data_IF_561014915989
#
_entry.id   IF_561014915989
#
_cell.length_a   1.000
_cell.length_b   1.000
_cell.length_c   1.000
_cell.angle_alpha   90.00
_cell.angle_beta   90.00
_cell.angle_gamma   90.00
#
_symmetry.space_group_name_H-M   'P 1'
#
loop_
_entity.id
_entity.type
_entity.pdbx_description
1 polymer ?
#
# COMPACT_ATOMS: atom_id res chain seq x y z
N UNK A 1 37.42 14.16 22.06
CA UNK A 1 37.17 13.49 21.85
C UNK A 1 35.56 12.98 21.78
N UNK A 2 34.88 14.50 21.84
CA UNK A 2 33.45 14.16 21.73
C UNK A 2 32.62 15.14 20.15
N UNK A 3 33.99 14.24 19.16
CA UNK A 3 32.79 14.65 17.13
C UNK A 3 32.71 13.43 16.68
N UNK A 4 32.98 12.54 17.63
CA UNK A 4 32.63 10.91 16.67
C UNK A 4 31.30 10.04 16.81
N UNK A 5 30.70 10.89 18.37
CA UNK A 5 29.48 10.31 18.86
C UNK A 5 28.45 10.38 17.50
N UNK A 6 27.87 11.95 17.48
CA UNK A 6 26.71 12.38 16.53
C UNK A 6 26.87 11.81 15.14
N UNK A 7 28.09 11.50 14.92
CA UNK A 7 28.05 11.11 13.26
C UNK A 7 27.84 9.25 13.24
N UNK A 8 27.71 9.30 14.26
CA UNK A 8 27.29 7.55 14.48
C UNK A 8 25.39 7.23 14.67
N UNK A 9 25.05 8.58 15.50
CA UNK A 9 23.25 8.46 15.52
C UNK A 9 22.80 8.72 14.05
N UNK A 10 23.15 9.66 13.75
CA UNK A 10 23.04 10.19 12.18
C UNK A 10 22.54 9.23 11.21
N UNK A 11 23.55 7.81 11.31
CA UNK A 11 23.92 7.10 10.26
C UNK A 11 22.77 5.98 10.14
N UNK A 12 21.68 5.66 10.72
CA UNK A 12 20.54 4.86 11.30
C UNK A 12 19.51 4.75 11.05
N UNK A 13 19.20 6.05 10.12
CA UNK A 13 18.09 6.46 9.35
C UNK A 13 17.42 5.71 8.61
N UNK A 14 18.59 4.63 7.59
CA UNK A 14 18.29 4.12 6.31
C UNK A 14 18.81 2.91 6.32
N UNK A 15 18.92 2.12 6.95
CA UNK A 15 18.78 0.66 6.68
C UNK A 15 17.41 -0.16 7.00
N UNK A 16 16.37 -0.47 5.94
CA UNK A 16 15.40 -1.23 5.82
C UNK A 16 15.23 -1.53 4.47
N UNK A 17 15.80 -2.71 3.63
CA UNK A 17 15.53 -2.94 2.02
C UNK A 17 16.10 -4.09 1.79
N UNK A 18 15.59 -5.58 1.85
CA UNK A 18 16.85 -6.39 1.48
C UNK A 18 16.51 -6.63 -0.02
N UNK A 19 17.15 -7.83 -0.66
CA UNK A 19 18.66 -7.98 -2.19
C UNK A 19 17.66 -8.75 -2.77
N UNK A 20 18.15 -8.22 -4.12
CA UNK A 20 17.95 -9.52 -4.95
C UNK A 20 17.58 -9.64 -6.37
N UNK A 21 18.03 -9.40 -7.80
CA UNK A 21 17.71 -9.81 -8.79
C UNK A 21 18.70 -10.86 -9.65
N UNK A 22 18.68 -11.74 -9.87
CA UNK A 22 19.58 -12.53 -10.83
C UNK A 22 18.87 -12.38 -12.35
N UNK A 23 19.39 -13.24 -13.28
CA UNK A 23 19.69 -12.49 -14.66
C UNK A 23 18.74 -13.65 -15.26
N UNK A 24 17.88 -13.10 -16.47
CA UNK A 24 17.73 -13.73 -18.37
C UNK A 24 17.53 -14.97 -18.43
N UNK A 25 16.35 -15.56 -19.00
CA UNK A 25 16.65 -15.64 -20.67
C UNK A 25 15.31 -15.73 -21.25
N UNK A 26 15.37 -15.78 -22.74
CA UNK A 26 14.25 -15.85 -23.75
C UNK A 26 13.46 -17.12 -24.51
N UNK A 27 12.57 -16.12 -24.69
CA UNK A 27 11.76 -17.20 -25.86
C UNK A 27 11.05 -16.26 -26.85
N UNK A 28 10.58 -17.42 -28.19
CA UNK A 28 9.93 -16.47 -28.85
C UNK A 28 8.41 -17.47 -29.50
N UNK A 29 7.75 -16.48 -30.08
CA UNK A 29 6.57 -16.50 -30.89
C UNK A 29 5.38 -17.69 -30.74
N UNK A 30 4.32 -16.53 -31.00
CA UNK A 30 3.06 -16.80 -31.84
C UNK A 30 2.38 -18.19 -31.55
N UNK A 31 0.86 -18.03 -31.30
CA UNK A 31 -0.21 -17.60 -32.05
C UNK A 31 -1.65 -18.21 -31.45
N UNK A 32 -2.70 -18.00 -32.33
CA UNK A 32 -4.35 -18.53 -31.74
C UNK A 32 -4.99 -18.40 -30.78
N UNK A 33 -6.40 -17.83 -30.33
CA UNK A 33 -6.80 -18.10 -29.59
C UNK A 33 -7.63 -19.60 -29.91
N UNK A 34 -8.13 -19.86 -28.39
CA UNK A 34 -8.67 -20.94 -28.85
C UNK A 34 -10.09 -20.46 -28.56
N UNK A 35 -11.59 -20.66 -28.63
CA UNK A 35 -12.78 -20.71 -28.12
C UNK A 35 -12.95 -21.77 -27.06
N UNK A 36 -13.35 -21.46 -25.86
CA UNK A 36 -13.61 -22.42 -24.92
C UNK A 36 -15.14 -22.97 -25.16
N UNK A 37 -15.51 -24.10 -25.19
CA UNK A 37 -17.08 -24.86 -25.07
C UNK A 37 -16.79 -25.29 -23.45
N UNK A 38 -17.90 -25.15 -23.00
CA UNK A 38 -17.70 -26.35 -21.52
C UNK A 38 -18.05 -27.71 -21.77
N UNK A 39 -17.07 -28.14 -21.52
CA UNK A 39 -16.99 -30.04 -21.43
C UNK A 39 -18.69 -29.86 -20.83
N UNK A 40 -18.89 -31.01 -20.69
CA UNK A 40 -20.34 -31.44 -19.78
C UNK A 40 -19.89 -32.07 -18.66
N UNK A 41 -19.86 -32.00 -17.80
CA UNK A 41 -20.19 -32.15 -15.94
C UNK A 41 -20.14 -33.59 -15.83
N UNK A 42 -19.21 -34.47 -16.11
CA UNK A 42 -19.30 -35.54 -15.65
C UNK A 42 -20.55 -36.39 -14.63
N UNK A 43 -21.36 -36.91 -14.64
CA UNK A 43 -22.04 -37.39 -13.21
C UNK A 43 -21.18 -38.12 -12.40
N UNK A 44 -20.76 -37.26 -11.52
CA UNK A 44 -20.34 -37.92 -10.13
C UNK A 44 -21.84 -38.27 -9.23
N UNK A 45 -21.28 -39.48 -8.42
CA UNK A 45 -22.24 -39.43 -7.34
C UNK A 45 -22.23 -38.78 -6.12
N UNK A 46 -22.72 -38.11 -5.90
CA UNK A 46 -22.51 -36.77 -4.84
C UNK A 46 -22.17 -37.99 -3.26
N UNK A 47 -21.23 -37.71 -2.35
CA UNK A 47 -21.32 -37.84 -0.81
C UNK A 47 -22.76 -37.42 -0.14
N UNK A 48 -23.23 -37.82 0.18
CA UNK A 48 -24.68 -37.76 1.02
C UNK A 48 -23.91 -36.21 1.98
N UNK A 49 -24.68 -35.55 1.45
CA UNK A 49 -24.22 -34.34 2.41
C UNK A 49 -23.98 -34.31 3.21
N UNK A 50 -22.31 -34.04 4.06
CA UNK A 50 -21.81 -34.19 5.27
C UNK A 50 -21.97 -32.89 5.76
N UNK A 51 -23.44 -33.15 6.64
CA UNK A 51 -23.31 -32.11 7.57
C UNK A 51 -22.14 -31.98 8.39
N UNK A 52 -21.43 -31.06 8.26
CA UNK A 52 -19.72 -30.87 9.20
C UNK A 52 -20.00 -31.62 10.22
N UNK A 53 -19.44 -32.65 10.46
CA UNK A 53 -19.32 -33.51 11.87
C UNK A 53 -19.20 -32.74 12.33
N UNK A 54 -19.90 -33.03 14.28
CA UNK A 54 -19.18 -32.61 15.15
C UNK A 54 -17.95 -31.97 15.77
N UNK A 55 -16.79 -32.87 15.28
CA UNK A 55 -15.86 -32.39 15.18
C UNK A 55 -14.59 -31.59 14.50
N UNK A 56 -15.44 -31.53 13.45
CA UNK A 56 -15.25 -30.26 11.90
C UNK A 56 -15.72 -29.13 12.93
N UNK A 57 -16.70 -29.24 13.36
CA UNK A 57 -17.36 -27.64 13.81
C UNK A 57 -16.58 -27.30 14.80
N UNK A 58 -15.91 -28.03 15.79
CA UNK A 58 -15.44 -27.60 17.19
C UNK A 58 -13.77 -27.38 16.52
N UNK A 59 -13.26 -28.06 15.39
CA UNK A 59 -12.20 -27.75 14.75
C UNK A 59 -11.97 -26.26 14.46
N UNK A 60 -13.15 -26.11 13.82
CA UNK A 60 -13.02 -24.93 13.02
C UNK A 60 -13.63 -23.71 14.23
N UNK A 61 -14.02 -23.74 15.22
CA UNK A 61 -14.33 -22.88 16.29
C UNK A 61 -12.91 -22.63 17.13
N UNK A 62 -12.05 -23.99 17.44
CA UNK A 62 -10.99 -24.01 18.01
C UNK A 62 -9.97 -23.25 16.94
N UNK A 63 -10.03 -22.96 15.97
CA UNK A 63 -9.68 -22.05 14.74
C UNK A 63 -9.69 -20.96 14.79
N UNK A 64 -10.94 -20.06 14.60
CA UNK A 64 -11.53 -19.32 15.04
C UNK A 64 -10.93 -18.39 16.07
N UNK A 65 -11.36 -19.12 16.95
CA UNK A 65 -11.14 -18.58 19.20
C UNK A 65 -9.38 -18.40 18.84
N UNK A 66 -8.15 -19.21 18.38
CA UNK A 66 -6.85 -19.15 18.29
C UNK A 66 -6.87 -17.58 17.25
N UNK A 67 -7.03 -17.38 15.86
CA UNK A 67 -6.67 -16.38 15.41
C UNK A 67 -7.78 -15.10 16.43
N UNK A 68 -8.28 -15.03 16.88
CA UNK A 68 -8.85 -14.04 17.30
C UNK A 68 -8.23 -13.41 18.62
N UNK A 69 -7.34 -14.60 19.48
CA UNK A 69 -6.18 -14.38 20.17
C UNK A 69 -4.69 -13.62 19.56
N UNK A 70 -4.59 -14.16 18.35
CA UNK A 70 -3.61 -13.74 17.85
C UNK A 70 -4.01 -12.03 17.24
N UNK A 71 -4.81 -11.82 16.42
CA UNK A 71 -5.16 -10.66 16.37
C UNK A 71 -5.05 -9.18 17.60
N UNK A 72 -5.44 -10.07 18.71
CA UNK A 72 -5.70 -9.18 19.85
C UNK A 72 -3.82 -8.93 20.32
N UNK A 73 -3.30 -9.79 20.63
CA UNK A 73 -1.72 -9.94 20.51
C UNK A 73 -1.07 -9.38 19.57
N UNK A 74 -1.42 -9.12 18.16
CA UNK A 74 -0.28 -8.48 17.08
C UNK A 74 -0.68 -7.07 17.13
N UNK A 75 -2.09 -6.60 17.45
CA UNK A 75 -2.45 -5.06 17.60
C UNK A 75 -1.44 -4.54 18.86
N UNK A 76 -0.94 -5.42 20.10
CA UNK A 76 0.06 -4.84 20.68
C UNK A 76 1.16 -5.00 20.28
N UNK A 77 1.45 -6.11 19.80
CA UNK A 77 3.25 -6.14 19.47
C UNK A 77 3.79 -5.89 18.37
N UNK A 78 2.85 -6.08 17.06
CA UNK A 78 3.30 -5.99 15.99
C UNK A 78 3.95 -4.36 15.51
N UNK A 79 5.51 -4.38 15.15
CA UNK A 79 5.69 -2.90 14.85
C UNK A 79 4.84 -2.38 13.52
N UNK A 80 4.10 -3.21 12.88
CA UNK A 80 3.54 -2.81 12.05
C UNK A 80 1.94 -2.47 11.56
N UNK A 81 1.50 -2.91 12.57
CA UNK A 81 -0.40 -3.33 13.24
C UNK A 81 -0.16 -2.36 14.38
N UNK A 82 -1.68 -1.55 14.84
CA UNK A 82 -1.23 -0.43 16.23
C UNK A 82 -0.83 -0.07 16.11
N UNK A 83 -1.19 1.16 17.59
CA UNK A 83 -0.82 2.40 17.70
C UNK A 83 0.39 2.44 18.30
N UNK A 84 1.17 0.97 19.50
CA UNK A 84 2.04 1.01 20.00
C UNK A 84 3.20 1.81 19.75
N UNK A 85 4.15 1.69 19.25
CA UNK A 85 5.10 2.38 18.57
C UNK A 85 4.84 3.66 18.13
N UNK A 86 3.78 4.62 17.53
CA UNK A 86 3.41 5.82 17.82
C UNK A 86 3.32 6.41 19.27
N UNK A 87 2.29 5.17 20.64
CA UNK A 87 2.11 6.16 21.44
C UNK A 87 3.29 5.99 22.24
N UNK A 88 4.30 4.88 21.91
CA UNK A 88 5.20 4.85 22.75
C UNK A 88 6.29 6.29 22.98
N UNK A 89 6.57 6.34 21.19
CA UNK A 89 6.93 7.76 20.38
C UNK A 89 6.61 9.02 21.05
N UNK A 90 4.90 8.84 21.36
CA UNK A 90 4.66 10.34 21.63
C UNK A 90 5.06 10.52 23.39
N UNK A 91 5.04 8.98 23.95
CA UNK A 91 4.94 9.29 25.58
C UNK A 91 6.32 9.79 25.54
N UNK A 92 7.45 8.94 24.61
CA UNK A 92 8.75 9.51 24.84
C UNK A 92 9.24 11.55 24.86
N UNK A 93 8.54 11.99 23.86
CA UNK A 93 9.02 13.24 23.69
C UNK A 93 8.17 14.11 24.64
N UNK A 94 6.42 13.69 25.07
CA UNK A 94 5.84 14.55 26.15
C UNK A 94 6.74 14.33 27.73
N UNK A 95 7.71 13.34 27.67
CA UNK A 95 7.99 13.31 29.23
C UNK A 95 9.64 13.94 29.18
N UNK A 96 10.08 13.24 27.47
CA UNK A 96 11.99 13.44 27.73
C UNK A 96 11.89 14.84 27.08
N UNK A 97 11.05 15.06 25.97
CA UNK A 97 11.73 15.92 25.07
C UNK A 97 12.45 17.32 25.44
N UNK A 98 11.95 17.78 26.46
CA UNK A 98 12.53 19.04 26.64
C UNK A 98 14.29 18.79 27.00
N UNK A 99 14.34 17.43 27.45
CA UNK A 99 15.99 17.31 28.34
C UNK A 99 16.74 16.47 26.80
N UNK A 100 16.05 16.10 26.14
CA UNK A 100 17.13 15.51 24.72
C UNK A 100 17.87 16.44 24.51
N UNK A 101 18.66 16.46 23.41
CA UNK A 101 20.09 16.93 23.10
C UNK A 101 18.94 17.21 21.43
N UNK A 102 19.09 18.46 20.59
CA UNK A 102 18.34 18.64 19.19
C UNK A 102 18.25 17.38 18.61
N UNK A 103 19.43 16.59 18.57
CA UNK A 103 19.48 15.86 17.39
C UNK A 103 18.76 14.33 17.69
N UNK A 104 18.89 14.47 19.22
CA UNK A 104 17.55 13.14 19.80
C UNK A 104 16.65 13.23 19.52
N UNK A 105 16.24 14.73 20.00
CA UNK A 105 14.31 15.09 19.86
C UNK A 105 13.97 15.60 18.21
N UNK A 106 15.06 15.73 17.00
CA UNK A 106 14.71 15.72 15.82
C UNK A 106 14.33 14.22 15.20
N UNK A 107 15.83 13.20 15.84
CA UNK A 107 15.25 11.50 15.34
C UNK A 107 13.59 10.96 15.62
N UNK A 108 13.70 11.38 17.19
CA UNK A 108 12.55 10.77 18.04
C UNK A 108 11.19 11.56 17.32
N UNK A 109 11.19 12.34 16.68
CA UNK A 109 10.51 13.40 16.10
C UNK A 109 9.99 12.55 14.58
N UNK A 110 10.74 12.11 13.94
CA UNK A 110 11.38 12.04 12.74
C UNK A 110 10.25 10.58 12.62
N UNK A 111 11.27 9.64 13.98
CA UNK A 111 10.47 8.34 13.89
C UNK A 111 9.07 7.98 14.26
N UNK A 112 8.25 9.61 15.19
CA UNK A 112 7.05 9.39 15.66
C UNK A 112 6.02 9.30 14.24
N UNK A 113 6.51 10.92 13.44
CA UNK A 113 6.00 11.45 12.13
C UNK A 113 5.60 10.08 11.39
N UNK A 114 6.72 9.19 11.41
CA UNK A 114 6.83 7.68 10.25
C UNK A 114 5.87 6.82 10.67
N UNK A 115 5.27 6.76 11.74
CA UNK A 115 4.53 5.96 12.63
C UNK A 115 3.27 6.46 12.03
N UNK A 116 3.22 7.61 12.89
CA UNK A 116 1.27 8.46 12.34
C UNK A 116 1.37 8.85 10.81
N UNK A 117 1.87 8.59 9.96
CA UNK A 117 2.00 8.54 8.59
C UNK A 117 1.57 7.18 8.00
N UNK A 118 2.37 5.92 8.85
CA UNK A 118 1.91 4.63 8.97
C UNK A 118 0.58 4.38 9.12
N UNK A 119 -0.31 5.22 10.04
CA UNK A 119 -1.47 4.89 10.58
C UNK A 119 -2.42 5.94 10.43
N UNK A 120 -2.36 6.11 8.88
CA UNK A 120 -3.17 7.41 7.93
C UNK A 120 -3.32 8.74 8.63
N UNK A 121 -2.04 9.27 9.28
CA UNK A 121 -2.44 10.42 10.49
C UNK A 121 -1.58 11.39 9.66
N UNK A 122 -1.77 11.71 8.14
CA UNK A 122 -0.76 12.38 7.29
C UNK A 122 -0.57 13.91 8.00
N UNK A 123 -1.56 14.67 8.81
CA UNK A 123 -1.75 15.80 9.24
C UNK A 123 -0.31 16.03 10.48
N UNK A 124 -0.84 15.16 11.85
CA UNK A 124 0.11 14.94 12.44
C UNK A 124 1.22 14.73 12.35
N UNK A 125 1.97 13.27 10.77
CA UNK A 125 2.87 13.34 10.42
C UNK A 125 3.46 14.44 10.04
N UNK A 126 2.54 15.43 9.09
CA UNK A 126 3.50 16.38 8.52
C UNK A 126 3.96 17.50 9.58
N UNK A 127 3.01 17.44 10.70
CA UNK A 127 3.69 18.78 11.29
C UNK A 127 4.67 18.50 12.58
N UNK A 128 4.86 17.01 12.55
CA UNK A 128 6.22 16.83 13.18
C UNK A 128 7.30 16.69 12.43
N UNK A 129 7.39 16.41 10.84
CA UNK A 129 8.19 16.11 9.77
C UNK A 129 8.81 18.08 9.98
N UNK A 130 7.56 18.47 9.70
CA UNK A 130 8.03 20.38 9.89
C UNK A 130 8.25 20.94 10.91
N UNK A 131 8.31 20.69 12.29
CA UNK A 131 8.73 20.80 13.12
C UNK A 131 10.17 20.34 13.81
N UNK A 132 10.99 19.05 12.99
CA UNK A 132 12.08 18.35 12.93
C UNK A 132 12.45 19.02 11.94
N UNK A 133 12.35 19.34 10.93
CA UNK A 133 12.80 20.56 9.73
C UNK A 133 13.61 21.46 10.38
N UNK A 134 12.35 22.39 10.61
CA UNK A 134 13.07 23.35 11.33
C UNK A 134 13.60 23.46 12.56
N UNK A 135 13.63 22.76 13.34
CA UNK A 135 14.56 22.33 14.67
C UNK A 135 15.97 21.95 13.59
N UNK A 136 16.21 21.17 12.94
CA UNK A 136 17.52 21.13 12.05
C UNK A 136 17.98 22.34 11.82
N UNK A 137 17.60 23.33 10.91
CA UNK A 137 17.75 24.45 10.68
C UNK A 137 18.31 25.35 11.71
N UNK A 138 17.95 25.54 13.08
CA UNK A 138 18.30 26.18 14.14
C UNK A 138 20.05 25.15 14.33
N UNK A 139 20.24 24.45 14.08
CA UNK A 139 21.35 23.48 14.10
C UNK A 139 22.74 24.24 13.41
N UNK A 140 22.22 24.21 11.72
CA UNK A 140 23.18 24.84 10.76
C UNK A 140 24.03 23.45 10.71
N UNK A 141 25.30 23.95 10.51
CA UNK A 141 26.52 22.85 9.79
C UNK A 141 26.89 21.44 10.48
N UNK A 142 25.94 21.64 12.04
CA UNK A 142 25.95 20.71 12.40
C UNK A 142 25.56 19.31 12.35
N UNK A 143 24.88 19.69 11.36
CA UNK A 143 23.89 18.03 11.35
C UNK A 143 24.38 18.01 9.80
N UNK A 144 24.41 16.73 9.59
CA UNK A 144 25.27 16.16 8.28
C UNK A 144 23.60 15.79 7.21
N UNK A 145 24.53 16.19 6.03
CA UNK A 145 23.08 16.78 4.89
C UNK A 145 22.26 15.99 4.74
N UNK A 146 22.92 14.54 4.63
CA UNK A 146 22.09 13.02 4.56
C UNK A 146 21.10 13.45 4.85
N UNK A 147 21.02 12.99 6.32
CA UNK A 147 19.54 13.21 7.30
C UNK A 147 19.16 14.32 7.59
N UNK A 148 19.38 15.50 6.86
CA UNK A 148 18.29 16.59 6.55
C UNK A 148 17.79 16.47 5.41
N UNK A 149 18.29 16.24 4.50
CA UNK A 149 17.58 15.60 2.90
C UNK A 149 16.71 14.62 2.90
N UNK A 150 17.11 13.51 3.90
CA UNK A 150 15.83 12.24 4.26
C UNK A 150 15.14 12.59 4.47
N UNK A 151 15.45 13.90 6.00
CA UNK A 151 14.20 14.18 6.64
C UNK A 151 13.19 15.32 5.85
N UNK A 152 13.49 15.64 5.02
CA UNK A 152 12.99 16.49 3.95
C UNK A 152 12.17 15.80 3.09
N UNK A 153 13.21 14.73 2.12
CA UNK A 153 12.44 13.59 1.32
C UNK A 153 10.93 12.84 1.96
N UNK A 154 10.97 12.18 3.29
CA UNK A 154 9.70 12.41 3.74
C UNK A 154 8.53 12.92 3.98
N UNK A 155 9.22 14.16 4.26
CA UNK A 155 8.41 15.31 4.32
C UNK A 155 7.45 15.42 3.14
N UNK A 156 8.42 15.79 2.06
CA UNK A 156 7.42 15.34 0.72
C UNK A 156 6.58 14.45 0.29
N UNK A 157 6.75 12.61 0.92
CA UNK A 157 6.17 11.91 0.88
C UNK A 157 5.03 11.85 1.64
N UNK A 158 5.08 12.66 2.62
CA UNK A 158 3.68 12.66 3.73
C UNK A 158 3.15 13.47 3.48
N UNK A 159 3.71 14.77 2.34
CA UNK A 159 2.62 15.79 1.52
C UNK A 159 1.94 15.17 0.26
N UNK A 160 3.02 14.10 0.09
CA UNK A 160 2.25 13.20 -1.29
C UNK A 160 0.93 12.38 -0.98
N UNK A 161 1.33 11.61 0.51
CA UNK A 161 0.04 10.93 1.02
C UNK A 161 -0.97 11.61 1.53
N UNK A 162 -1.21 12.89 1.98
CA UNK A 162 -2.28 14.04 2.32
C UNK A 162 -2.75 13.77 0.92
N UNK A 163 -2.42 14.01 -0.27
CA UNK A 163 -2.41 14.66 -1.21
C UNK A 163 -3.82 13.42 -2.21
N UNK A 164 -2.60 11.78 -1.64
CA UNK A 164 -3.55 10.50 -2.20
C UNK A 164 -4.97 10.31 -1.54
N UNK A 165 -4.87 10.30 0.14
CA UNK A 165 -6.34 9.96 0.56
C UNK A 165 -7.17 10.97 0.67
N UNK A 166 -7.01 12.44 0.07
CA UNK A 166 -7.96 13.69 -0.15
C UNK A 166 -8.14 13.04 -1.09
N UNK A 167 -7.58 12.69 -2.55
CA UNK A 167 -8.05 12.78 -4.20
C UNK A 167 -8.54 10.80 -4.01
N UNK A 168 -7.04 10.38 -4.06
CA UNK A 168 -7.11 8.72 -4.00
C UNK A 168 -7.99 8.12 -3.74
N UNK A 169 -8.04 7.77 -2.44
CA UNK A 169 -8.91 7.07 -1.55
C UNK A 169 -10.43 7.52 -1.34
N UNK A 170 -10.44 9.01 -0.82
CA UNK A 170 -11.90 9.52 -0.92
C UNK A 170 -12.79 9.88 -2.23
N UNK A 171 -11.81 9.89 -3.27
CA UNK A 171 -12.72 9.72 -4.46
C UNK A 171 -12.06 9.33 -6.12
N UNK A 172 -11.54 8.03 -5.59
CA UNK A 172 -11.73 6.87 -6.22
C UNK A 172 -12.37 6.88 -7.84
N UNK A 173 -11.35 6.55 -9.04
CA UNK A 173 -12.52 6.55 -10.02
C UNK A 173 -11.31 5.58 -10.62
N UNK A 174 -11.75 5.09 -11.61
CA UNK A 174 -10.92 4.55 -12.82
C UNK A 174 -9.74 4.80 -13.42
N UNK A 175 -9.32 5.78 -13.13
CA UNK A 175 -8.06 6.81 -13.68
C UNK A 175 -7.20 6.85 -12.09
N UNK A 176 -7.47 6.65 -11.33
CA UNK A 176 -6.90 7.15 -10.00
C UNK A 176 -5.81 5.89 -9.56
N UNK A 177 -4.78 6.68 -9.78
CA UNK A 177 -3.01 6.33 -9.31
C UNK A 177 -2.41 4.80 -11.28
N UNK A 178 -3.59 5.49 -12.35
CA UNK A 178 -2.40 5.06 -13.13
C UNK A 178 -1.46 6.21 -14.30
N UNK A 179 -0.55 5.52 -14.45
CA UNK A 179 0.68 6.16 -14.81
C UNK A 179 0.61 6.32 -16.26
N UNK A 180 0.73 7.26 -17.30
CA UNK A 180 0.98 8.96 -16.63
C UNK A 180 -0.78 9.06 -15.90
N UNK A 181 -0.39 10.15 -14.83
CA UNK A 181 -1.62 10.14 -14.35
C UNK A 181 -2.36 11.29 -14.95
N UNK A 182 -3.83 11.32 -15.38
CA UNK A 182 -4.35 11.91 -16.48
C UNK A 182 -5.56 11.77 -16.24
N UNK A 183 -7.03 12.95 -17.13
CA UNK A 183 -8.03 12.73 -16.68
C UNK A 183 -9.02 12.62 -15.70
N UNK A 184 -9.39 11.70 -15.06
CA UNK A 184 -9.88 11.57 -13.78
C UNK A 184 -9.06 10.95 -12.21
N UNK A 185 -7.81 11.12 -12.73
CA UNK A 185 -6.45 10.68 -11.60
C UNK A 185 -6.05 12.18 -11.60
N UNK A 186 -6.54 13.01 -11.89
CA UNK A 186 -6.34 14.81 -11.51
C UNK A 186 -6.80 14.94 -10.28
N UNK A 187 -5.85 15.41 -9.50
CA UNK A 187 -6.43 15.68 -7.80
C UNK A 187 -7.04 16.76 -8.27
N UNK A 188 -8.25 16.99 -7.08
CA UNK A 188 -9.30 18.02 -7.01
C UNK A 188 -8.84 18.57 -6.45
N UNK A 189 -8.42 18.22 -5.03
CA UNK A 189 -7.52 18.87 -4.14
C UNK A 189 -5.85 18.92 -3.91
N UNK A 190 -5.00 19.68 -4.51
CA UNK A 190 -4.19 19.67 -4.74
C UNK A 190 -3.07 20.12 -3.92
N UNK A 191 -2.96 20.57 -2.68
CA UNK A 191 -2.82 20.87 -1.56
C UNK A 191 -1.40 19.94 -1.37
N UNK A 192 -1.78 18.56 -1.01
CA UNK A 192 -0.54 17.32 -0.97
C UNK A 192 0.52 17.63 -2.26
N UNK A 193 -0.53 17.66 -3.36
CA UNK A 193 0.35 17.55 -4.52
C UNK A 193 1.34 18.57 -4.54
N UNK A 194 1.32 19.44 -4.65
CA UNK A 194 2.09 21.31 -4.59
C UNK A 194 2.80 21.14 -3.81
N UNK A 195 2.49 21.13 -2.42
CA UNK A 195 3.77 21.20 -1.07
C UNK A 195 4.60 20.07 -1.17
N UNK A 196 4.23 18.90 -1.81
CA UNK A 196 4.83 17.99 -1.93
C UNK A 196 6.29 17.72 -3.52
N UNK A 197 5.65 18.87 -4.21
CA UNK A 197 6.65 19.30 -5.36
C UNK A 197 7.56 20.70 -4.68
N UNK A 198 7.47 21.52 -4.21
CA UNK A 198 8.04 22.04 -3.42
C UNK A 198 9.34 21.67 -2.49
N UNK A 199 8.88 21.01 -1.59
CA UNK A 199 9.38 19.70 -1.01
C UNK A 199 10.59 19.03 -1.87
N UNK A 200 10.16 18.29 -3.14
CA UNK A 200 11.39 17.84 -3.71
C UNK A 200 12.15 18.38 -4.45
N UNK A 201 11.56 19.72 -5.15
CA UNK A 201 12.59 20.34 -5.36
C UNK A 201 13.36 20.80 -4.91
N UNK A 202 13.24 20.84 -3.54
CA UNK A 202 14.54 21.41 -2.88
C UNK A 202 15.77 20.30 -2.49
N UNK A 203 14.85 18.70 -2.02
CA UNK A 203 15.82 18.11 -2.11
C UNK A 203 16.36 17.88 -3.17
N UNK A 204 16.09 17.71 -4.19
CA UNK A 204 16.89 17.54 -5.38
C UNK A 204 18.18 18.45 -5.81
N UNK A 205 17.90 19.28 -5.44
CA UNK A 205 18.79 20.37 -5.55
C UNK A 205 19.66 20.85 -4.39
N UNK A 206 19.92 20.44 -3.42
CA UNK A 206 20.57 19.98 -1.91
C UNK A 206 21.64 19.56 -2.56
N UNK A 207 23.09 19.95 -2.90
CA UNK A 207 24.57 19.64 -2.92
C UNK A 207 24.84 18.32 -2.17
N UNK A 208 24.35 18.61 -1.17
CA UNK A 208 24.50 17.49 0.29
C UNK A 208 23.48 16.66 -0.38
N UNK A 209 22.51 15.94 -1.27
CA UNK A 209 21.61 15.31 -1.42
C UNK A 209 22.18 14.25 -1.89
N UNK A 210 22.62 12.34 -1.71
CA UNK A 210 23.12 11.69 -2.12
C UNK A 210 21.82 10.96 -3.47
N UNK A 211 23.34 10.77 -4.25
CA UNK A 211 22.27 10.50 -5.85
C UNK A 211 21.19 9.47 -6.00
N UNK A 212 20.61 8.50 -4.78
CA UNK A 212 19.55 7.68 -4.64
C UNK A 212 19.14 8.38 -4.21
N UNK A 213 19.38 9.22 -3.39
CA UNK A 213 17.56 10.04 -3.38
C UNK A 213 17.04 11.05 -3.69
N UNK A 214 18.38 11.81 -4.37
CA UNK A 214 17.92 12.98 -5.31
C UNK A 214 17.23 12.37 -6.76
N UNK A 215 17.29 11.20 -7.08
CA UNK A 215 16.96 10.39 -8.26
C UNK A 215 15.16 9.88 -7.34
N UNK A 216 15.32 9.86 -6.75
CA UNK A 216 13.66 9.68 -5.60
C UNK A 216 12.78 10.99 -5.29
N UNK A 217 13.65 11.73 -4.94
CA UNK A 217 13.02 13.14 -5.53
C UNK A 217 12.43 13.50 -6.51
N UNK A 218 13.34 13.30 -7.87
CA UNK A 218 13.10 13.62 -9.09
C UNK A 218 11.51 12.89 -9.43
N UNK A 219 11.66 11.71 -9.23
CA UNK A 219 10.45 10.87 -10.03
C UNK A 219 9.32 11.21 -9.20
N UNK A 220 9.08 11.17 -7.89
CA UNK A 220 8.02 11.55 -7.02
C UNK A 220 7.57 13.12 -7.63
N UNK A 221 8.65 14.25 -7.67
CA UNK A 221 8.22 15.35 -7.97
C UNK A 221 7.64 15.38 -9.69
N UNK A 222 7.96 14.22 -10.48
CA UNK A 222 7.21 14.09 -11.90
C UNK A 222 6.01 13.83 -11.54
N UNK A 223 5.77 12.76 -10.68
CA UNK A 223 4.23 11.71 -10.03
C UNK A 223 3.50 13.23 -9.46
N UNK A 224 4.06 14.15 -8.54
CA UNK A 224 3.39 14.76 -8.19
C UNK A 224 2.86 15.73 -9.58
N UNK A 225 3.94 16.26 -10.14
CA UNK A 225 3.35 17.03 -11.00
C UNK A 225 2.28 16.52 -12.23
N UNK A 226 1.83 15.46 -12.25
CA UNK A 226 1.12 14.79 -13.11
C UNK A 226 -0.33 14.85 -12.32
N UNK A 227 -0.36 14.55 -11.19
CA UNK A 227 -1.57 14.34 -10.30
C UNK A 227 -2.37 15.90 -10.41
N UNK A 228 -1.48 16.87 -10.49
CA UNK A 228 -2.09 18.01 -10.72
C UNK A 228 -2.21 18.86 -11.86
N UNK A 229 -2.27 18.23 -13.07
CA UNK A 229 -1.85 18.37 -14.43
C UNK A 229 -0.91 19.75 -15.03
N UNK A 230 0.26 19.65 -14.01
CA UNK A 230 1.30 20.56 -14.41
C UNK A 230 2.52 19.74 -15.11
N UNK A 231 2.81 18.53 -15.32
CA UNK A 231 3.34 18.23 -15.87
C UNK A 231 3.74 17.93 -17.30
N UNK A 232 4.27 18.37 -18.31
CA UNK A 232 5.48 18.87 -17.85
C UNK A 232 6.03 20.78 -17.19
N UNK A 233 5.51 20.97 -17.94
CA UNK A 233 5.58 22.52 -17.90
C UNK A 233 5.64 22.97 -15.94
N UNK A 234 5.69 22.41 -14.71
CA UNK A 234 5.29 22.82 -13.29
C UNK A 234 6.40 21.56 -13.25
N UNK A 235 7.37 21.40 -14.03
CA UNK A 235 8.56 20.53 -13.48
C UNK A 235 10.23 21.12 -13.91
N UNK A 236 11.13 21.44 -12.89
CA UNK A 236 11.98 22.59 -13.74
C UNK A 236 12.59 21.53 -15.27
N UNK A 237 13.52 22.34 -15.77
CA UNK A 237 13.73 21.76 -17.22
C UNK A 237 14.86 20.37 -16.60
N UNK A 238 15.54 20.62 -15.81
CA UNK A 238 16.90 20.02 -15.35
C UNK A 238 16.51 19.00 -14.54
N UNK A 239 14.55 18.72 -14.05
CA UNK A 239 14.26 17.70 -13.18
C UNK A 239 13.34 17.13 -13.93
N UNK A 240 13.17 17.36 -15.24
CA UNK A 240 11.98 16.53 -15.79
C UNK A 240 12.59 15.05 -16.14
N UNK A 241 11.61 14.64 -16.01
CA UNK A 241 11.48 12.95 -16.77
C UNK A 241 11.29 13.25 -18.22
N UNK A 242 11.34 12.61 -19.14
CA UNK A 242 10.78 13.06 -20.08
C UNK A 242 9.46 12.42 -20.69
N UNK A 243 8.62 12.59 -21.25
CA UNK A 243 7.26 11.81 -21.68
C UNK A 243 7.30 10.26 -22.30
N UNK A 244 8.17 10.41 -22.68
CA UNK A 244 8.33 9.08 -23.29
C UNK A 244 8.83 8.16 -22.25
N UNK A 245 9.04 8.50 -21.16
CA UNK A 245 9.53 7.07 -20.20
C UNK A 245 8.16 6.87 -19.36
N UNK A 246 7.54 7.48 -19.60
CA UNK A 246 5.78 7.56 -18.64
C UNK A 246 5.28 6.62 -19.95
N UNK A 247 5.49 6.70 -21.14
CA UNK A 247 4.51 5.86 -22.13
C UNK A 247 5.64 5.14 -22.72
N UNK A 248 5.27 3.60 -21.85
CA UNK A 248 6.17 2.45 -21.99
C UNK A 248 6.56 2.41 -23.43
N UNK A 249 7.76 1.69 -23.48
CA UNK A 249 8.81 1.51 -24.58
C UNK A 249 7.56 0.03 -25.51
N UNK A 250 7.75 1.18 -26.77
CA UNK A 250 7.33 0.70 -28.27
C UNK A 250 5.77 -0.28 -28.63
N UNK A 251 4.96 -0.11 -27.27
CA UNK A 251 3.21 -0.16 -27.69
C UNK A 251 2.97 0.42 -27.23
N UNK A 252 1.96 1.37 -27.78
CA UNK A 252 0.74 1.63 -27.81
C UNK A 252 -0.29 0.19 -28.30
N UNK A 253 -0.26 -0.58 -27.37
CA UNK A 253 -0.91 -2.31 -27.23
C UNK A 253 -1.95 -1.76 -28.26
N UNK A 254 -2.08 -2.82 -29.48
CA UNK A 254 -3.18 -2.82 -29.82
C UNK A 254 -4.52 -3.22 -28.70
N UNK A 255 -3.55 -3.69 -27.82
CA UNK A 255 -4.96 -4.23 -26.49
C UNK A 255 -5.33 -2.83 -26.06
N UNK A 256 -6.38 -2.78 -25.50
CA UNK A 256 -7.34 -1.83 -25.17
C UNK A 256 -6.92 -1.89 -23.45
N UNK A 257 -7.18 -0.74 -22.89
CA UNK A 257 -6.73 -0.53 -21.22
C UNK A 257 -8.25 -1.28 -20.96
N UNK A 258 -8.06 -1.90 -19.60
CA UNK A 258 -8.97 -2.53 -18.69
C UNK A 258 -9.27 -1.01 -18.10
N UNK A 259 -10.87 -1.05 -18.28
CA UNK A 259 -11.61 -0.14 -17.08
C UNK A 259 -11.51 -0.97 -15.80
N UNK A 260 -11.22 -0.15 -14.43
CA UNK A 260 -12.05 -0.31 -13.44
C UNK A 260 -13.23 -0.13 -12.89
N UNK A 261 -13.63 -1.31 -12.63
CA UNK A 261 -15.07 -1.28 -12.35
C UNK A 261 -15.63 -2.04 -11.28
N UNK A 262 -14.50 -1.56 -10.69
CA UNK A 262 -14.45 -2.52 -9.15
C UNK A 262 -15.63 -1.44 -8.11
N UNK A 263 -15.67 -0.18 -8.48
CA UNK A 263 -16.80 1.20 -7.30
C UNK A 263 -18.33 0.74 -8.04
N UNK A 264 -18.03 0.68 -9.12
CA UNK A 264 -19.41 0.89 -9.58
C UNK A 264 -20.43 -1.08 -9.37
N UNK A 265 -19.37 -1.55 -9.29
CA UNK A 265 -19.62 -3.17 -9.06
C UNK A 265 -20.25 -3.37 -7.29
N UNK A 266 -19.59 -2.47 -6.69
CA UNK A 266 -19.44 -2.50 -5.04
C UNK A 266 -18.45 -3.33 -4.66
N UNK A 267 -17.62 -3.61 -5.04
CA UNK A 267 -16.36 -4.69 -5.20
C UNK A 267 -14.82 -4.46 -4.31
N UNK A 268 -14.86 -2.79 -4.65
CA UNK A 268 -13.95 -1.72 -3.84
C UNK A 268 -13.68 -1.78 -2.48
N UNK A 269 -13.64 -2.68 -1.69
CA UNK A 269 -13.40 -3.13 -0.65
C UNK A 269 -11.73 -2.53 -0.61
N UNK A 270 -11.60 -1.30 0.08
CA UNK A 270 -10.21 -0.46 0.87
C UNK A 270 -9.84 -2.02 1.95
N UNK A 271 -8.98 -2.96 1.43
CA UNK A 271 -8.21 -3.69 2.13
C UNK A 271 -6.67 -3.65 1.54
N UNK A 272 -5.37 -4.27 2.44
CA UNK A 272 -4.32 -4.59 2.25
C UNK A 272 -4.55 -6.13 2.42
N UNK A 273 -4.54 -6.52 0.48
CA UNK A 273 -4.05 -7.97 0.60
C UNK A 273 -3.75 -8.14 -0.87
N UNK A 274 -3.43 -9.73 -0.97
CA UNK A 274 -2.82 -9.57 -2.20
C UNK A 274 -3.48 -11.23 -3.03
N UNK A 275 -4.03 -11.78 -2.23
CA UNK A 275 -5.33 -12.73 -3.25
C UNK A 275 -6.51 -12.20 -3.37
N UNK A 276 -6.72 -12.74 -4.70
CA UNK A 276 -8.24 -12.49 -5.00
C UNK A 276 -8.46 -14.33 -5.91
N UNK A 277 -9.31 -14.75 -5.41
CA UNK A 277 -10.06 -15.79 -6.17
C UNK A 277 -11.59 -15.61 -6.79
N UNK A 278 -11.76 -16.64 -7.46
CA UNK A 278 -12.98 -16.29 -8.58
C UNK A 278 -13.12 -17.70 -9.32
N UNK A 279 -14.25 -17.69 -8.63
CA UNK A 279 -15.06 -19.17 -8.68
C UNK A 279 -16.86 -19.64 -8.53
N UNK A 280 -17.22 -20.48 -9.09
CA UNK A 280 -18.48 -20.61 -8.61
C UNK A 280 -18.68 -21.57 -7.35
N UNK A 281 -18.69 -20.65 -6.07
CA UNK A 281 -18.99 -21.22 -4.71
C UNK A 281 -20.04 -21.76 -4.59
N UNK A 282 -21.53 -21.56 -4.96
CA UNK A 282 -22.68 -22.00 -4.73
C UNK A 282 -23.07 -22.86 -5.63
N UNK A 283 -22.44 -23.25 -6.57
CA UNK A 283 -23.21 -24.09 -7.83
C UNK A 283 -23.97 -23.50 -8.91
N UNK A 284 -23.94 -22.38 -8.54
CA UNK A 284 -25.27 -21.49 -9.77
C UNK A 284 -24.85 -21.20 -11.30
N UNK A 285 -23.73 -21.35 -11.53
CA UNK A 285 -22.76 -21.55 -12.58
C UNK A 285 -22.53 -20.21 -12.86
N UNK A 286 -22.52 -19.14 -11.97
CA UNK A 286 -21.73 -17.61 -11.81
C UNK A 286 -20.62 -17.75 -10.78
N UNK A 287 -19.81 -17.31 -11.39
CA UNK A 287 -18.60 -16.71 -10.89
C UNK A 287 -18.72 -15.53 -10.02
N UNK A 288 -18.07 -16.02 -8.72
CA UNK A 288 -17.93 -15.34 -7.84
C UNK A 288 -16.71 -14.68 -7.42
N UNK A 289 -16.21 -13.85 -6.03
CA UNK A 289 -15.37 -13.10 -5.78
C UNK A 289 -14.68 -13.63 -4.63
N UNK A 290 -13.75 -14.11 -4.08
CA UNK A 290 -13.16 -14.26 -2.53
C UNK A 290 -11.80 -13.49 -2.93
N UNK A 291 -11.81 -12.40 -1.92
CA UNK A 291 -10.48 -11.57 -1.83
C UNK A 291 -9.53 -11.48 -0.09
N UNK A 292 -8.62 -11.72 0.52
CA UNK A 292 -8.28 -11.60 1.55
C UNK A 292 -8.21 -10.37 2.14
N UNK A 293 -7.36 -10.76 3.39
CA UNK A 293 -7.54 -9.39 4.41
C UNK A 293 -6.11 -9.17 4.82
N UNK A 294 -4.89 -8.40 4.83
CA UNK A 294 -3.89 -9.13 5.66
C UNK A 294 -3.93 -8.62 6.91
N UNK A 295 -4.65 -7.73 7.35
CA UNK A 295 -5.12 -7.38 8.72
C UNK A 295 -5.66 -8.14 9.72
N UNK A 296 -4.82 -8.54 10.69
CA UNK A 296 -5.18 -9.63 11.57
C UNK A 296 -6.51 -9.79 12.31
N UNK A 297 -7.21 -8.82 12.40
CA UNK A 297 -8.35 -8.36 12.97
C UNK A 297 -9.19 -8.15 11.71
N UNK A 298 -9.22 -8.36 10.49
CA UNK A 298 -10.04 -8.16 9.52
C UNK A 298 -10.54 -9.94 8.51
N UNK A 299 -11.91 -10.38 8.19
CA UNK A 299 -12.35 -11.34 7.74
C UNK A 299 -11.92 -11.16 5.92
N UNK A 300 -11.44 -12.32 4.87
CA UNK A 300 -11.95 -12.49 3.57
C UNK A 300 -13.38 -11.17 3.48
N UNK A 301 -13.45 -10.86 1.77
CA UNK A 301 -14.04 -10.41 1.67
C UNK A 301 -15.27 -11.15 0.62
N UNK A 302 -16.23 -11.70 0.51
CA UNK A 302 -16.89 -13.03 -0.51
C UNK A 302 -17.90 -11.82 -1.18
N UNK A 303 -18.14 -11.69 -2.14
CA UNK A 303 -18.89 -11.55 -2.87
C UNK A 303 -19.74 -12.54 -3.97
N UNK A 304 -21.06 -13.35 -3.81
CA UNK A 304 -21.55 -13.66 -4.71
C UNK A 304 -22.26 -12.58 -5.98
N UNK A 305 -22.24 -13.67 -6.82
CA UNK A 305 -22.61 -12.85 -8.50
C UNK A 305 -24.49 -13.20 -8.47
N UNK A 306 -25.04 -12.26 -8.71
CA UNK A 306 -26.50 -12.08 -8.83
C UNK A 306 -26.94 -12.58 -10.50
N UNK A 307 -26.07 -12.70 -11.10
CA UNK A 307 -26.14 -12.63 -12.73
C UNK A 307 -26.81 -11.53 -13.65
N UNK A 308 -27.49 -10.44 -12.92
CA UNK A 308 -27.65 -9.31 -13.49
C UNK A 308 -26.58 -8.17 -13.57
N UNK A 309 -25.51 -8.55 -13.03
CA UNK A 309 -24.36 -7.59 -13.09
C UNK A 309 -23.88 -6.51 -12.10
N UNK A 310 -24.38 -7.31 -10.86
CA UNK A 310 -24.39 -6.96 -9.47
C UNK A 310 -23.82 -7.92 -8.80
N UNK A 311 -22.99 -7.82 -7.23
CA UNK A 311 -22.55 -8.52 -6.39
C UNK A 311 -23.54 -8.13 -5.30
N UNK A 312 -23.66 -9.09 -4.00
CA UNK A 312 -23.76 -9.33 -2.78
C UNK A 312 -22.55 -9.92 -1.72
N UNK A 313 -22.70 -9.60 -0.61
CA UNK A 313 -21.48 -9.90 0.29
C UNK A 313 -22.20 -10.60 0.95
N UNK A 314 -21.62 -12.06 0.72
CA UNK A 314 -21.36 -13.35 1.32
C UNK A 314 -21.36 -13.72 2.20
N UNK A 315 -20.09 -13.50 3.02
CA UNK A 315 -19.38 -13.26 4.42
C UNK A 315 -20.24 -13.97 5.42
N UNK A 316 -21.17 -13.44 5.31
CA UNK A 316 -22.20 -14.19 6.73
C UNK A 316 -22.91 -15.70 6.11
N UNK A 317 -22.88 -16.74 6.65
CA UNK A 317 -23.29 -18.01 6.57
C UNK A 317 -22.20 -18.48 6.19
N UNK A 318 -21.11 -18.33 5.49
CA UNK A 318 -20.01 -18.81 4.61
C UNK A 318 -19.13 -19.45 5.02
N UNK A 319 -19.14 -19.94 6.79
CA UNK A 319 -18.15 -20.50 7.72
C UNK A 319 -16.38 -19.82 7.27
N UNK A 320 -16.82 -18.39 7.00
CA UNK A 320 -15.10 -17.54 6.85
C UNK A 320 -15.50 -16.53 8.00
N UNK A 321 -16.45 -16.93 8.84
CA UNK A 321 -16.57 -15.67 9.85
C UNK A 321 -15.74 -16.01 10.49
N UNK A 322 -14.52 -14.56 11.45
CA UNK A 322 -14.17 -14.75 12.55
C UNK A 322 -12.41 -15.75 11.71
N UNK A 323 -12.45 -16.01 10.23
CA UNK A 323 -11.45 -16.36 9.86
C UNK A 323 -10.44 -14.74 9.14
N UNK A 324 -9.76 -14.72 10.45
CA UNK A 324 -8.73 -13.10 10.24
C UNK A 324 -7.32 -13.01 9.32
N UNK A 325 -7.34 -12.19 8.49
CA UNK A 325 -5.68 -12.32 7.74
C UNK A 325 -5.61 -13.12 7.11
N UNK A 326 -4.61 -12.92 6.34
CA UNK A 326 -4.06 -13.56 4.77
C UNK A 326 -3.37 -12.51 4.02
N UNK A 327 -2.52 -12.88 3.60
CA UNK A 327 -1.84 -12.20 1.93
C UNK A 327 -2.43 -13.04 1.02
N UNK A 328 -2.33 -13.96 0.95
CA UNK A 328 -2.81 -15.13 0.06
C UNK A 328 -4.23 -15.66 0.08
N UNK A 329 -4.61 -16.66 -1.13
CA UNK A 329 -5.69 -17.52 -1.36
C UNK A 329 -5.35 -18.68 -2.37
N UNK A 330 -5.41 -20.17 -1.99
CA UNK A 330 -5.92 -20.59 -2.96
C UNK A 330 -7.00 -21.96 -2.93
N UNK A 331 -7.48 -22.29 -3.73
CA UNK A 331 -8.89 -22.85 -2.99
C UNK A 331 -8.85 -24.47 -4.29
N UNK A 332 -9.29 -25.48 -3.52
CA UNK A 332 -9.56 -26.81 -4.54
C UNK A 332 -10.40 -27.65 -3.87
N UNK A 333 -11.32 -28.20 -5.06
CA UNK A 333 -11.98 -28.99 -4.25
C UNK A 333 -11.44 -30.08 -3.57
N UNK A 334 -11.47 -30.18 -2.30
CA UNK A 334 -10.83 -30.87 -1.60
C UNK A 334 -10.66 -32.39 -1.48
N UNK A 335 -12.20 -32.76 -1.30
CA UNK A 335 -12.43 -34.04 -1.07
C UNK A 335 -12.90 -34.45 -2.51
N UNK A 336 -13.05 -34.01 -3.69
CA UNK A 336 -13.39 -34.36 -5.23
C UNK A 336 -14.79 -34.70 -5.04
N UNK A 337 -15.32 -33.77 -4.85
CA UNK A 337 -17.20 -34.50 -5.18
C UNK A 337 -18.10 -33.53 -5.75
N UNK A 338 -17.26 -32.69 -6.43
CA UNK A 338 -17.63 -32.04 -7.63
C UNK A 338 -18.27 -30.49 -7.47
N UNK A 339 -18.34 -30.07 -5.80
CA UNK A 339 -17.98 -28.55 -5.45
C UNK A 339 -17.26 -28.37 -5.28
N UNK A 340 -17.17 -27.06 -4.68
CA UNK A 340 -15.82 -26.00 -4.22
C UNK A 340 -16.38 -25.74 -2.70
#
# INVERSE_FOLDING_TARGET
MTRGLATAALLSLALGGASCTQPADRVDEASARPEITPTPAASATPRPDAAADDEDAKGHARMVAALADEARAAIERAPYVGESRANQLREQLARHGARMDPVSRTRTRYQLAAAELELGREREAIALFETARDELVTLGDAVPSGPAAELRFQLGVAYLRLGESQNCCLRNNADSCILPIAGGGVHADEEGARKAMAVFIEVARDAGTGERLRKKAIWLLNVAAMTVAAHPAGVPEDLRIPAAAFQGSGAASSFPRFVNVSRELGVDRESLAGGAVIDDFDGDGLLDIIVTDWFPDRPPALWRNRGDGSFESKLEGSGLEGVTGGLNLVHADYDNDGDL
#
